data_IF_989782300878
#
_entry.id   IF_989782300878
#
_cell.length_a   1.000
_cell.length_b   1.000
_cell.length_c   1.000
_cell.angle_alpha   90.00
_cell.angle_beta   90.00
_cell.angle_gamma   90.00
#
_symmetry.space_group_name_H-M   'P 1'
#
loop_
_entity.id
_entity.type
_entity.pdbx_description
1 polymer ?
#
# COMPACT_ATOMS: atom_id res chain seq x y z
N UNK A 1 -36.34 40.09 -6.51
CA UNK A 1 -36.54 39.03 -5.81
C UNK A 1 -35.28 37.82 -5.73
N UNK A 2 -34.25 37.36 -4.69
CA UNK A 2 -33.36 36.81 -5.13
C UNK A 2 -33.70 35.23 -4.93
N UNK A 3 -33.54 34.40 -5.73
CA UNK A 3 -33.46 32.66 -5.30
C UNK A 3 -31.88 32.45 -5.60
N UNK A 4 -31.34 32.50 -4.32
CA UNK A 4 -30.29 31.39 -3.96
C UNK A 4 -29.94 29.73 -5.07
N UNK A 5 -29.36 30.52 -6.13
CA UNK A 5 -29.13 29.16 -6.71
C UNK A 5 -28.55 28.21 -6.31
N UNK A 6 -29.01 26.47 -5.54
CA UNK A 6 -28.36 26.11 -4.66
C UNK A 6 -26.29 25.74 -5.45
N UNK A 7 -25.75 25.99 -4.62
CA UNK A 7 -24.06 25.58 -5.21
C UNK A 7 -23.77 24.18 -4.29
N UNK A 8 -24.69 23.37 -4.99
CA UNK A 8 -24.78 21.78 -4.47
C UNK A 8 -23.39 21.10 -5.24
N UNK A 9 -22.90 21.65 -6.12
CA UNK A 9 -21.73 20.73 -6.64
C UNK A 9 -20.69 19.87 -5.56
N UNK A 10 -21.47 18.42 -5.21
CA UNK A 10 -20.79 17.87 -3.95
C UNK A 10 -19.53 18.26 -4.65
N UNK A 11 -18.08 18.88 -4.19
CA UNK A 11 -16.82 18.91 -4.32
C UNK A 11 -16.67 17.28 -3.55
N UNK A 12 -16.67 16.98 -4.44
CA UNK A 12 -16.40 14.77 -4.50
C UNK A 12 -14.88 15.43 -4.44
N UNK A 13 -14.38 15.15 -3.66
CA UNK A 13 -12.29 14.98 -3.53
C UNK A 13 -12.30 14.44 -4.46
N UNK A 14 -11.59 14.33 -5.61
CA UNK A 14 -11.13 13.48 -6.18
C UNK A 14 -9.71 13.12 -5.87
N UNK A 15 -9.56 11.63 -5.79
CA UNK A 15 -8.60 10.75 -5.27
C UNK A 15 -7.37 11.22 -6.46
N UNK A 16 -5.97 11.74 -5.29
CA UNK A 16 -5.19 12.34 -5.59
C UNK A 16 -4.14 11.32 -6.32
N UNK A 17 -3.71 12.27 -7.16
CA UNK A 17 -2.52 11.05 -7.89
C UNK A 17 -1.37 10.25 -6.97
N UNK A 18 -1.02 10.77 -6.46
CA UNK A 18 -0.21 10.09 -5.42
C UNK A 18 -0.88 9.31 -4.47
N UNK A 19 -1.92 8.99 -4.17
CA UNK A 19 -2.82 8.38 -3.03
C UNK A 19 -3.21 7.20 -4.39
N UNK A 20 -3.25 7.36 -5.69
CA UNK A 20 -2.98 6.14 -6.96
C UNK A 20 -1.33 5.30 -7.03
N UNK A 21 -0.59 6.49 -6.68
CA UNK A 21 0.44 5.43 -6.98
C UNK A 21 0.72 4.42 -5.27
N UNK A 22 0.22 5.39 -4.80
CA UNK A 22 0.70 4.70 -3.14
C UNK A 22 -0.14 3.00 -3.08
N UNK A 23 -1.14 3.28 -3.93
CA UNK A 23 -2.12 1.97 -4.35
C UNK A 23 -1.60 1.08 -5.15
N UNK A 24 -1.04 1.26 -6.61
CA UNK A 24 -0.58 0.92 -7.66
C UNK A 24 0.75 0.02 -6.89
N UNK A 25 1.48 1.25 -6.38
CA UNK A 25 3.00 0.09 -5.48
C UNK A 25 2.90 -1.39 -5.17
N UNK A 26 1.49 -0.98 -4.16
CA UNK A 26 1.44 -1.91 -2.82
C UNK A 26 0.54 -2.83 -3.87
N UNK A 27 -0.09 -3.13 -4.89
CA UNK A 27 -1.16 -4.22 -5.71
C UNK A 27 0.31 -4.93 -6.25
N UNK A 28 1.51 -3.86 -7.06
CA UNK A 28 2.09 -4.35 -7.75
C UNK A 28 3.42 -5.30 -6.83
N UNK A 29 3.73 -4.86 -5.69
CA UNK A 29 4.56 -5.61 -4.90
C UNK A 29 4.12 -7.12 -4.43
N UNK A 30 2.43 -7.34 -4.27
CA UNK A 30 1.97 -8.01 -4.35
C UNK A 30 1.99 -9.49 -5.30
N UNK A 31 1.82 -9.03 -6.53
CA UNK A 31 2.06 -9.54 -7.95
C UNK A 31 3.55 -10.07 -8.06
N UNK A 32 4.26 -8.91 -7.61
CA UNK A 32 5.74 -9.50 -7.97
C UNK A 32 6.11 -10.79 -6.84
N UNK A 33 5.78 -10.50 -5.45
CA UNK A 33 5.68 -11.61 -4.08
C UNK A 33 5.12 -13.09 -4.71
N UNK A 34 4.10 -13.04 -5.07
CA UNK A 34 3.68 -14.23 -6.06
C UNK A 34 3.94 -14.71 -6.94
N UNK A 35 4.88 -13.86 -7.92
CA UNK A 35 5.63 -14.12 -9.12
C UNK A 35 7.08 -14.52 -8.98
N UNK A 36 7.59 -14.38 -7.41
CA UNK A 36 8.55 -15.04 -6.92
C UNK A 36 8.52 -16.03 -6.23
N UNK A 37 7.39 -16.83 -5.61
CA UNK A 37 7.47 -17.63 -5.14
C UNK A 37 6.85 -19.04 -6.07
N UNK A 38 6.05 -18.26 -7.22
CA UNK A 38 6.15 -19.28 -8.34
C UNK A 38 7.25 -19.98 -9.13
N UNK A 39 7.61 -19.23 -9.25
CA UNK A 39 9.48 -18.77 -9.95
C UNK A 39 10.45 -19.81 -8.79
N UNK A 40 10.26 -19.76 -7.41
CA UNK A 40 11.38 -20.62 -6.78
C UNK A 40 10.83 -21.44 -6.45
N UNK A 41 9.45 -21.46 -6.07
CA UNK A 41 8.86 -23.04 -5.98
C UNK A 41 9.19 -24.26 -7.15
N UNK A 42 9.09 -23.52 -8.67
CA UNK A 42 9.45 -24.31 -9.94
C UNK A 42 10.43 -24.90 -10.23
N UNK A 43 11.39 -23.62 -9.62
CA UNK A 43 12.88 -24.04 -9.86
C UNK A 43 13.75 -25.01 -9.17
N UNK A 44 13.36 -25.18 -7.92
CA UNK A 44 13.47 -26.07 -6.36
C UNK A 44 14.60 -25.27 -6.27
N UNK A 45 14.72 -23.78 -5.84
CA UNK A 45 15.90 -23.08 -5.65
C UNK A 45 15.68 -21.91 -4.44
N UNK A 46 15.94 -22.47 -3.50
CA UNK A 46 16.24 -21.38 -2.35
C UNK A 46 16.50 -20.13 -2.85
N UNK A 47 15.97 -19.18 -2.21
CA UNK A 47 16.64 -17.40 -2.28
C UNK A 47 17.56 -17.56 -1.27
N UNK A 48 18.86 -17.76 -1.27
CA UNK A 48 19.95 -18.03 0.15
C UNK A 48 19.67 -18.75 1.23
N UNK A 49 19.02 -18.20 2.14
CA UNK A 49 18.90 -19.31 3.18
C UNK A 49 17.63 -19.33 3.37
N UNK A 50 16.42 -18.62 2.53
CA UNK A 50 15.03 -18.30 2.59
C UNK A 50 14.44 -19.82 1.20
N UNK A 51 13.65 -20.36 2.54
CA UNK A 51 12.49 -21.36 1.56
C UNK A 51 11.34 -20.49 0.93
N UNK A 52 10.68 -21.12 -0.35
CA UNK A 52 9.57 -20.48 -0.57
C UNK A 52 8.09 -20.13 0.15
N UNK A 53 8.49 -21.08 1.34
CA UNK A 53 6.77 -21.16 2.62
C UNK A 53 7.28 -19.55 2.95
N UNK A 54 8.51 -19.08 3.12
CA UNK A 54 8.80 -17.27 3.72
C UNK A 54 8.12 -16.34 3.07
N UNK A 55 8.37 -16.71 1.58
CA UNK A 55 7.88 -16.13 0.68
C UNK A 55 6.54 -15.74 0.38
N UNK A 56 5.95 -17.04 0.64
CA UNK A 56 4.27 -17.29 0.40
C UNK A 56 3.85 -16.58 1.60
N UNK A 57 3.97 -16.75 2.87
CA UNK A 57 3.58 -15.85 3.95
C UNK A 57 4.23 -14.58 4.12
N UNK A 58 5.34 -13.82 3.31
CA UNK A 58 5.03 -12.92 3.23
C UNK A 58 3.82 -12.19 2.13
N UNK A 59 4.18 -12.66 1.20
CA UNK A 59 3.12 -12.63 0.23
C UNK A 59 1.75 -12.15 0.57
N UNK A 60 1.49 -13.24 1.59
CA UNK A 60 -0.02 -12.98 2.24
C UNK A 60 0.00 -11.81 3.46
N UNK A 61 1.14 -11.44 3.95
CA UNK A 61 1.40 -10.88 4.79
C UNK A 61 0.87 -9.11 4.40
N UNK A 62 1.68 -8.92 2.86
CA UNK A 62 1.61 -8.14 2.07
C UNK A 62 0.39 -7.76 1.53
N UNK A 63 -0.58 -8.41 1.37
CA UNK A 63 -2.17 -9.05 0.72
C UNK A 63 -3.05 -8.15 2.32
N UNK A 64 -3.04 -8.50 3.47
CA UNK A 64 -3.63 -7.70 4.40
C UNK A 64 -2.85 -6.67 4.77
N UNK A 65 -1.94 -5.97 4.26
CA UNK A 65 -1.59 -5.01 5.02
C UNK A 65 -2.05 -4.41 3.95
N UNK A 66 -1.96 -4.55 2.33
CA UNK A 66 -2.67 -3.79 1.41
C UNK A 66 -4.53 -3.46 1.87
N UNK A 67 -4.87 -5.00 2.20
CA UNK A 67 -6.34 -4.26 2.96
C UNK A 67 -6.62 -3.71 4.08
N UNK A 68 -6.10 -3.62 4.81
CA UNK A 68 -5.48 -2.46 5.20
C UNK A 68 -5.62 -1.00 5.33
N UNK A 69 -4.37 -0.85 4.17
CA UNK A 69 -4.09 0.04 3.43
C UNK A 69 -5.83 0.53 2.77
N UNK A 70 -6.07 0.21 2.12
CA UNK A 70 -7.73 0.06 1.39
C UNK A 70 -8.47 0.40 2.01
N UNK A 71 -8.87 -0.07 3.29
CA UNK A 71 -10.15 0.21 3.95
C UNK A 71 -10.14 1.55 4.98
N UNK A 72 -8.52 1.89 5.39
CA UNK A 72 -7.92 2.81 5.75
C UNK A 72 -8.21 4.14 4.49
N UNK A 73 -7.81 3.87 3.56
CA UNK A 73 -8.10 5.39 2.68
C UNK A 73 -9.29 5.62 2.55
N UNK A 74 -10.61 4.47 2.30
CA UNK A 74 -11.96 4.78 1.75
C UNK A 74 -12.86 5.25 3.21
N UNK A 75 -11.93 4.56 4.59
CA UNK A 75 -12.76 4.87 5.73
C UNK A 75 -11.96 6.98 5.90
N UNK A 76 -10.95 7.07 5.13
CA UNK A 76 -10.08 8.76 5.92
C UNK A 76 -9.52 8.43 6.83
N UNK A 77 -9.41 7.26 7.34
CA UNK A 77 -8.37 7.51 8.50
C UNK A 77 -7.16 7.37 8.00
N UNK A 78 -6.17 8.84 8.03
CA UNK A 78 -4.58 8.81 7.64
C UNK A 78 -3.74 8.24 8.85
N UNK A 79 -3.53 7.66 9.48
CA UNK A 79 -3.13 7.62 10.81
C UNK A 79 -3.11 5.51 10.82
N UNK A 80 -4.29 5.10 10.27
CA UNK A 80 -4.37 4.05 10.21
C UNK A 80 -3.57 3.39 8.96
N UNK A 81 -3.70 4.35 7.96
CA UNK A 81 -2.70 4.01 6.82
C UNK A 81 -1.29 3.82 7.11
N UNK A 82 -0.45 4.63 8.10
CA UNK A 82 0.52 4.83 8.16
C UNK A 82 0.82 4.00 8.87
N UNK A 83 -0.04 3.15 9.91
CA UNK A 83 0.34 2.47 10.82
C UNK A 83 0.29 0.83 9.97
N UNK A 84 -0.34 0.53 8.85
CA UNK A 84 -0.23 -0.56 8.22
C UNK A 84 1.12 -0.39 6.85
N UNK A 85 1.33 0.63 6.59
CA UNK A 85 2.44 0.81 6.04
C UNK A 85 3.63 0.83 6.42
N UNK A 86 3.78 0.77 7.63
CA UNK A 86 5.06 0.50 9.11
C UNK A 86 5.01 -0.80 9.51
N UNK A 87 3.79 -1.45 9.32
CA UNK A 87 3.50 -2.95 10.07
C UNK A 87 4.26 -3.51 8.42
N UNK A 88 4.01 -3.39 7.49
CA UNK A 88 3.99 -3.76 6.26
C UNK A 88 5.60 -3.82 6.16
N UNK A 89 6.23 -3.07 6.22
CA UNK A 89 7.95 -2.26 6.25
C UNK A 89 8.14 -3.61 7.18
N UNK A 90 7.30 -3.78 8.04
CA UNK A 90 8.51 -4.62 9.41
C UNK A 90 8.13 -5.91 8.62
N UNK A 91 6.74 -6.38 7.99
CA UNK A 91 6.77 -8.12 7.36
C UNK A 91 7.95 -7.99 5.85
N UNK A 92 8.61 -6.96 5.99
CA UNK A 92 9.72 -7.00 4.67
C UNK A 92 11.09 -7.40 5.61
N UNK A 93 11.11 -7.27 6.82
CA UNK A 93 12.21 -7.67 7.31
C UNK A 93 12.81 -8.79 7.31
N UNK A 94 12.03 -10.16 7.79
CA UNK A 94 12.22 -11.28 7.85
C UNK A 94 12.65 -11.82 6.68
N UNK A 95 12.44 -11.32 5.83
CA UNK A 95 12.44 -12.10 4.23
C UNK A 95 13.62 -10.84 3.65
N UNK A 96 14.06 -9.78 4.38
CA UNK A 96 15.04 -9.07 3.78
C UNK A 96 14.85 -8.92 1.96
N UNK A 97 13.17 -8.61 2.07
CA UNK A 97 12.65 -8.12 0.90
C UNK A 97 12.83 -6.86 0.55
N UNK A 98 13.94 -6.62 -0.15
CA UNK A 98 14.60 -5.12 -0.91
C UNK A 98 13.09 -4.36 -1.42
N UNK A 99 12.23 -4.98 -2.57
CA UNK A 99 11.50 -4.09 -3.57
C UNK A 99 10.51 -3.74 -2.08
N UNK A 100 10.15 -4.87 -1.12
CA UNK A 100 9.04 -4.13 -0.30
C UNK A 100 9.65 -2.90 0.88
N UNK A 101 10.82 -3.00 0.98
CA UNK A 101 11.08 -1.97 1.72
C UNK A 101 11.16 -0.44 0.92
N UNK A 102 11.34 -0.46 -0.07
CA UNK A 102 11.49 0.39 -1.49
C UNK A 102 10.20 1.40 -1.60
N UNK A 103 8.89 0.48 -1.54
CA UNK A 103 7.64 0.47 -1.85
C UNK A 103 6.95 0.86 0.03
N UNK A 104 7.53 0.54 0.46
CA UNK A 104 7.08 0.78 2.07
C UNK A 104 7.34 2.15 2.47
N UNK A 105 8.97 2.32 2.00
CA UNK A 105 9.13 3.95 2.09
C UNK A 105 8.81 4.43 1.30
N UNK A 106 8.55 4.50 0.15
CA UNK A 106 7.73 5.78 -0.43
C UNK A 106 6.47 5.66 -0.21
N UNK A 107 6.19 4.94 -0.06
CA UNK A 107 4.24 4.53 0.23
C UNK A 107 4.67 5.72 1.98
N UNK A 108 5.25 5.52 2.75
CA UNK A 108 5.21 6.66 3.43
C UNK A 108 5.77 7.80 3.52
N UNK A 109 6.82 8.49 2.66
CA UNK A 109 6.84 9.45 2.55
C UNK A 109 5.90 10.32 1.53
N UNK A 110 5.40 9.28 0.39
CA UNK A 110 4.46 9.90 -0.14
C UNK A 110 2.60 10.43 0.76
N UNK A 111 2.83 9.70 1.76
CA UNK A 111 1.56 9.40 2.81
C UNK A 111 1.62 11.10 3.60
N UNK A 112 3.06 11.69 3.50
CA UNK A 112 3.16 13.22 4.47
C UNK A 112 3.02 14.25 3.53
N UNK A 113 2.76 13.95 2.18
CA UNK A 113 2.45 14.87 1.16
C UNK A 113 1.18 15.98 1.47
N UNK A 114 1.41 16.90 0.70
CA UNK A 114 -0.05 18.01 0.86
C UNK A 114 -1.27 17.46 0.50
N UNK A 115 -1.19 17.07 -0.73
CA UNK A 115 -2.18 16.39 -1.51
C UNK A 115 -2.87 15.57 -0.98
N UNK A 116 -2.03 14.71 -0.24
CA UNK A 116 -2.53 13.07 0.72
C UNK A 116 -3.11 13.82 2.01
N UNK A 117 -2.35 14.39 2.86
CA UNK A 117 -3.13 15.13 3.49
C UNK A 117 -4.26 15.35 3.78
N UNK A 118 -4.60 16.79 2.65
CA UNK A 118 -5.84 17.15 1.88
C UNK A 118 -7.39 16.18 1.86
N UNK A 119 -6.68 14.91 1.03
CA UNK A 119 -7.76 14.17 0.82
C UNK A 119 -8.53 13.35 2.17
N UNK A 120 -7.36 13.08 3.47
CA UNK A 120 -7.57 12.62 4.75
C UNK A 120 -8.02 14.27 5.50
N UNK A 121 -8.86 15.48 5.29
CA UNK A 121 -8.97 16.47 6.03
C UNK A 121 -7.65 17.00 6.91
N UNK A 122 -6.84 16.65 6.49
CA UNK A 122 -5.47 17.36 7.92
C UNK A 122 -5.01 17.89 6.55
#
# INVERSE_FOLDING_TARGET
MSSNVNVLGENVVKKPALLRVIFISNALKILLAFTFYTVFTLKGSQIGAFGPEQILYTAIGYMFMFGGIVTSIIKRKIWLMRLFIVIDFAISIPTSAYIGFVISILSIVLSFTKPVKRYFNQ
#
